data_IF_359329655698
#
_entry.id   IF_359329655698
#
_cell.length_a   1.000
_cell.length_b   1.000
_cell.length_c   1.000
_cell.angle_alpha   90.00
_cell.angle_beta   90.00
_cell.angle_gamma   90.00
#
_symmetry.space_group_name_H-M   'P 1'
#
loop_
_entity.id
_entity.type
_entity.pdbx_description
1 polymer ?
#
# COMPACT_ATOMS: atom_id res chain seq x y z
N UNK A 1 10.07 -0.77 -7.01
CA UNK A 1 10.08 -1.82 -6.22
C UNK A 1 11.00 -0.82 -5.16
N UNK A 2 9.98 -1.01 -4.28
CA UNK A 2 10.22 0.01 -2.91
C UNK A 2 9.09 -0.29 -1.55
N UNK A 3 8.95 0.52 -0.85
CA UNK A 3 8.03 0.21 0.24
C UNK A 3 6.83 1.26 0.44
N UNK A 4 5.54 0.37 0.08
CA UNK A 4 4.26 0.99 -0.13
C UNK A 4 3.02 0.67 1.10
N UNK A 5 2.04 1.02 0.79
CA UNK A 5 1.27 0.96 2.14
C UNK A 5 -0.15 1.49 1.65
N UNK A 6 -1.03 0.39 1.39
CA UNK A 6 -2.89 0.73 1.23
C UNK A 6 -3.68 0.76 2.45
N UNK A 7 -5.01 1.43 2.27
CA UNK A 7 -6.20 1.55 2.82
C UNK A 7 -7.12 1.26 2.38
N UNK A 8 -7.50 0.01 2.30
CA UNK A 8 -8.56 -0.48 1.97
C UNK A 8 -10.21 -0.98 3.22
N UNK A 9 -11.14 -0.44 2.97
CA UNK A 9 -12.23 -1.16 4.12
C UNK A 9 -11.38 -0.73 5.37
N UNK A 10 -10.72 0.32 5.98
CA UNK A 10 -10.37 0.22 7.44
C UNK A 10 -9.66 -0.66 8.03
N UNK A 11 -8.68 -1.65 6.81
CA UNK A 11 -7.41 -2.75 7.22
C UNK A 11 -6.34 -1.87 6.55
N UNK A 12 -5.42 -1.61 7.10
CA UNK A 12 -3.70 -1.33 6.80
C UNK A 12 -2.55 -2.54 5.77
N UNK A 13 -2.56 -2.21 4.74
CA UNK A 13 -1.66 -2.63 4.20
C UNK A 13 -0.69 -2.33 4.22
N UNK A 14 0.62 -3.18 4.84
CA UNK A 14 2.19 -2.45 4.47
C UNK A 14 2.63 -3.73 3.85
N UNK A 15 3.53 -3.16 2.68
CA UNK A 15 4.50 -4.24 1.55
C UNK A 15 5.13 -3.50 1.11
N UNK A 16 6.29 -4.38 0.95
CA UNK A 16 7.20 -4.17 0.15
C UNK A 16 7.70 -4.90 -1.54
N UNK A 17 8.27 -4.47 -2.21
CA UNK A 17 8.69 -5.13 -3.21
C UNK A 17 10.39 -4.79 -3.84
N UNK A 18 10.40 -5.98 -4.54
CA UNK A 18 12.17 -6.09 -5.07
C UNK A 18 12.88 -6.89 -3.77
N UNK A 19 14.01 -6.00 -3.62
CA UNK A 19 14.61 -6.48 -2.80
C UNK A 19 14.71 -5.96 -1.46
N UNK A 20 13.35 -4.95 -1.49
CA UNK A 20 13.58 -4.14 0.33
C UNK A 20 12.67 -4.79 1.09
N UNK A 21 13.08 -4.27 2.54
CA UNK A 21 12.57 -5.28 3.66
C UNK A 21 11.57 -4.20 4.25
N UNK A 22 10.48 -5.20 4.85
CA UNK A 22 9.43 -4.88 5.78
C UNK A 22 10.12 -4.24 7.26
N UNK A 23 9.54 -2.66 7.06
CA UNK A 23 10.10 -2.10 7.98
C UNK A 23 9.37 -3.12 9.74
N UNK A 24 10.30 -3.42 10.63
CA UNK A 24 9.79 -4.01 11.62
C UNK A 24 9.09 -3.43 12.31
N UNK A 25 7.65 -4.41 12.62
CA UNK A 25 6.20 -4.31 13.47
C UNK A 25 6.81 -3.41 14.25
N UNK A 26 7.43 -3.24 15.40
CA UNK A 26 8.15 -2.75 16.69
C UNK A 26 8.94 -1.34 16.88
N UNK A 27 9.07 -0.93 15.53
CA UNK A 27 9.23 0.43 14.80
C UNK A 27 8.23 1.09 14.74
N UNK A 28 7.28 0.87 15.04
CA UNK A 28 5.50 1.97 15.13
C UNK A 28 5.44 1.86 16.79
N UNK A 29 5.68 3.20 17.76
CA UNK A 29 5.54 3.69 18.77
C UNK A 29 4.31 3.01 19.38
N UNK A 30 4.02 2.27 20.60
CA UNK A 30 3.14 1.45 20.64
C UNK A 30 2.07 2.32 21.24
N UNK A 31 1.76 3.52 21.44
CA UNK A 31 0.45 4.75 21.37
C UNK A 31 -0.30 4.48 20.05
N UNK A 32 0.52 3.82 19.08
CA UNK A 32 -0.78 3.66 18.40
C UNK A 32 -1.59 2.78 18.15
N UNK A 33 -1.14 1.53 18.70
CA UNK A 33 -1.54 0.35 18.96
C UNK A 33 -2.15 -0.46 17.82
N UNK A 34 -1.43 -0.27 16.81
CA UNK A 34 -1.09 -0.97 15.69
C UNK A 34 -1.13 -2.40 15.67
N UNK A 35 -0.28 -2.68 16.48
CA UNK A 35 0.23 -4.38 16.99
C UNK A 35 0.22 -4.64 17.71
N UNK A 36 -1.00 -4.65 18.52
CA UNK A 36 -1.51 -4.76 20.13
C UNK A 36 -2.08 -6.05 19.80
N UNK A 37 -2.70 -6.29 21.51
CA UNK A 37 -3.57 -7.86 21.50
C UNK A 37 -4.93 -6.88 21.31
N UNK A 38 -5.02 -6.17 21.29
CA UNK A 38 -6.72 -5.44 20.98
C UNK A 38 -7.02 -5.29 19.43
N UNK A 39 -5.92 -5.50 18.39
CA UNK A 39 -6.25 -5.25 17.10
C UNK A 39 -6.11 -6.56 16.62
N UNK A 40 -6.49 -6.79 15.24
CA UNK A 40 -6.44 -8.36 14.67
C UNK A 40 -5.35 -7.58 13.62
N UNK A 41 -3.97 -8.40 12.94
CA UNK A 41 -3.03 -8.20 12.54
C UNK A 41 -2.32 -9.33 12.25
N UNK A 42 -1.98 -9.67 10.90
CA UNK A 42 -1.52 -10.89 10.05
C UNK A 42 -0.22 -10.32 9.59
N UNK A 43 0.65 -11.20 9.23
CA UNK A 43 2.48 -10.74 8.50
C UNK A 43 2.88 -11.91 8.15
N UNK A 44 2.64 -11.87 6.77
CA UNK A 44 3.84 -12.60 5.48
C UNK A 44 5.20 -12.17 5.84
N UNK A 45 5.87 -12.28 4.94
CA UNK A 45 7.44 -11.94 4.19
C UNK A 45 7.95 -10.69 3.94
N UNK A 46 6.72 -10.55 2.96
CA UNK A 46 6.88 -9.03 2.46
C UNK A 46 5.36 -8.31 2.51
N UNK A 47 4.77 -8.66 3.12
CA UNK A 47 3.68 -7.83 3.70
C UNK A 47 2.96 -7.87 5.16
N UNK A 48 2.40 -6.99 5.53
CA UNK A 48 1.61 -6.98 7.36
C UNK A 48 -0.08 -6.36 7.10
N UNK A 49 -1.06 -7.37 7.24
CA UNK A 49 -2.14 -6.59 7.40
C UNK A 49 -2.32 -6.22 8.74
N UNK A 50 -2.99 -4.92 8.93
CA UNK A 50 -3.98 -4.50 10.28
C UNK A 50 -5.23 -4.52 10.08
N UNK A 51 -6.09 -5.31 10.54
CA UNK A 51 -7.55 -5.02 10.07
C UNK A 51 -8.22 -4.60 11.15
N UNK A 52 -9.21 -3.63 10.94
CA UNK A 52 -10.77 -2.80 11.49
C UNK A 52 -9.38 -1.77 12.27
N UNK A 53 -8.59 -0.94 11.53
CA UNK A 53 -7.51 -0.09 12.02
C UNK A 53 -8.79 1.02 12.67
N UNK A 54 -8.71 1.77 13.46
CA UNK A 54 -9.39 3.38 13.93
C UNK A 54 -8.64 4.26 13.15
N UNK A 55 -9.89 5.16 12.69
CA UNK A 55 -9.51 6.19 11.78
C UNK A 55 -8.17 6.63 12.34
N UNK A 56 -7.89 7.48 13.62
CA UNK A 56 -7.05 8.13 14.83
C UNK A 56 -5.75 7.23 14.74
N UNK A 57 -5.64 5.92 14.67
CA UNK A 57 -4.86 5.11 14.57
C UNK A 57 -4.10 4.98 13.17
N UNK A 58 -5.02 4.75 12.16
CA UNK A 58 -4.74 5.26 10.36
C UNK A 58 -3.92 6.13 10.31
N UNK A 59 -4.37 7.42 10.98
CA UNK A 59 -3.99 8.92 10.78
C UNK A 59 -2.50 8.89 11.36
N UNK A 60 -2.33 8.52 12.16
CA UNK A 60 -0.93 8.34 13.29
C UNK A 60 -0.15 7.23 11.91
N UNK A 61 -0.62 5.81 12.19
CA UNK A 61 0.39 4.85 11.03
C UNK A 61 0.60 5.75 9.84
N UNK A 62 0.12 6.28 9.13
CA UNK A 62 0.24 6.82 7.85
C UNK A 62 1.61 7.52 8.02
N UNK A 63 1.47 8.17 8.82
CA UNK A 63 2.44 9.58 9.01
C UNK A 63 3.76 8.57 9.57
N UNK A 64 4.06 7.53 10.54
CA UNK A 64 5.13 6.98 10.62
C UNK A 64 5.35 6.12 9.23
N UNK A 65 4.78 5.42 8.61
CA UNK A 65 5.19 4.91 7.42
C UNK A 65 5.69 5.40 6.34
N UNK A 66 5.31 7.33 6.35
CA UNK A 66 5.94 7.58 5.40
C UNK A 66 7.01 8.24 5.53
N UNK A 67 7.30 8.35 6.97
CA UNK A 67 8.99 8.97 7.85
C UNK A 67 10.07 8.16 7.22
N UNK A 68 9.27 6.72 7.43
CA UNK A 68 9.71 5.30 6.96
C UNK A 68 10.00 5.59 5.61
N UNK A 69 9.74 6.06 4.37
CA UNK A 69 9.84 5.95 3.28
C UNK A 69 9.21 5.09 2.31
N UNK A 70 7.61 5.13 3.44
CA UNK A 70 6.68 4.04 2.42
C UNK A 70 5.68 5.13 1.78
N UNK A 71 5.30 4.29 0.75
CA UNK A 71 4.19 5.35 -0.48
C UNK A 71 3.04 4.76 -0.56
N UNK A 72 1.67 5.67 -0.46
CA UNK A 72 0.61 5.42 -0.12
C UNK A 72 -0.21 4.98 -1.55
N UNK A 73 -0.51 4.06 -1.59
CA UNK A 73 -0.78 3.47 -3.32
C UNK A 73 -2.45 2.94 -3.07
N UNK A 74 -2.92 3.09 -3.77
CA UNK A 74 -4.79 2.89 -3.88
C UNK A 74 -4.54 1.39 -4.84
N UNK A 75 -4.98 0.31 -4.40
CA UNK A 75 -5.13 -1.05 -4.75
C UNK A 75 -6.70 -1.69 -4.18
N UNK A 76 -6.81 -2.90 -5.39
CA UNK A 76 -7.78 -3.54 -4.75
C UNK A 76 -7.43 -4.14 -3.86
N UNK A 77 -8.85 -4.44 -2.44
CA UNK A 77 -8.03 -5.60 -1.35
C UNK A 77 -7.79 -7.18 -1.83
N UNK A 78 -8.44 -7.67 -3.34
CA UNK A 78 -7.94 -8.84 -4.03
C UNK A 78 -6.77 -8.89 -4.06
N UNK A 79 -6.02 -7.89 -4.63
CA UNK A 79 -4.82 -7.56 -5.24
C UNK A 79 -3.77 -8.18 -3.84
N UNK A 80 -4.09 -6.95 -3.03
CA UNK A 80 -3.57 -7.67 -1.76
C UNK A 80 -3.47 -8.36 -0.98
N UNK A 81 -4.48 -8.96 -0.61
CA UNK A 81 -4.93 -10.52 -0.25
C UNK A 81 -4.48 -11.26 -0.94
N UNK A 82 -4.41 -11.62 -2.27
CA UNK A 82 -3.72 -12.45 -3.45
C UNK A 82 -2.07 -11.98 -3.05
N UNK A 83 -1.65 -11.26 -2.98
CA UNK A 83 -0.23 -10.95 -2.66
C UNK A 83 0.61 -10.96 -1.44
N UNK A 84 -0.67 -11.09 -0.55
CA UNK A 84 -0.60 -11.74 1.18
C UNK A 84 -0.17 -13.30 1.01
N UNK A 85 -0.82 -13.52 0.26
CA UNK A 85 -0.96 -15.42 0.61
C UNK A 85 -0.17 -15.72 -0.82
N UNK A 86 0.59 -15.24 -1.75
CA UNK A 86 1.26 -15.83 -2.54
C UNK A 86 2.53 -15.71 -2.62
N UNK A 87 2.67 -14.28 -2.74
CA UNK A 87 4.15 -13.50 -2.35
C UNK A 87 4.58 -12.79 -3.64
N UNK A 88 3.82 -13.30 -4.45
CA UNK A 88 4.07 -12.75 -6.19
C UNK A 88 3.87 -11.31 -6.26
N UNK A 89 4.88 -10.70 -7.00
CA UNK A 89 4.83 -9.22 -6.89
C UNK A 89 4.42 -9.10 -7.77
N UNK A 90 4.43 -9.55 -9.00
CA UNK A 90 3.49 -9.07 -9.95
C UNK A 90 1.79 -9.01 -10.08
N UNK A 91 1.49 -9.86 -8.99
CA UNK A 91 0.02 -9.19 -8.65
C UNK A 91 -0.33 -7.24 -7.61
N UNK A 92 0.96 -7.12 -7.72
CA UNK A 92 0.54 -5.75 -7.06
C UNK A 92 2.04 -4.72 -7.99
N UNK A 93 2.96 -5.62 -8.59
CA UNK A 93 3.82 -4.49 -9.39
C UNK A 93 3.45 -4.31 -11.06
N UNK A 94 2.85 -5.22 -11.45
CA UNK A 94 1.73 -5.25 -12.78
C UNK A 94 0.92 -4.08 -12.49
N UNK A 95 0.02 -3.77 -11.03
CA UNK A 95 -1.26 -2.74 -11.12
C UNK A 95 -0.46 -1.63 -10.51
N UNK A 96 0.79 -1.74 -9.62
CA UNK A 96 1.46 -0.15 -9.88
C UNK A 96 2.35 0.60 -10.39
N UNK A 97 2.81 -0.15 -12.08
CA UNK A 97 3.13 0.57 -12.70
C UNK A 97 2.22 0.78 -13.78
N UNK A 98 0.97 -0.05 -13.96
CA UNK A 98 0.41 0.17 -14.58
C UNK A 98 -1.08 1.47 -14.46
N UNK A 99 -1.33 1.67 -13.25
CA UNK A 99 -1.93 3.26 -12.45
C UNK A 99 -0.94 4.22 -13.44
N UNK A 100 0.44 4.14 -13.75
CA UNK A 100 0.88 5.24 -14.68
C UNK A 100 0.12 4.78 -16.20
N UNK A 101 -0.83 5.18 -15.81
CA UNK A 101 -1.91 5.30 -17.66
C UNK A 101 -1.73 6.39 -17.38
N UNK A 102 -0.46 7.82 -18.28
CA UNK A 102 -1.14 9.18 -18.33
C UNK A 102 -2.98 8.91 -18.45
N UNK A 103 -3.61 10.08 -18.18
CA UNK A 103 -4.89 10.67 -18.69
C UNK A 103 -4.43 10.93 -19.85
N UNK A 104 -5.02 10.44 -21.01
CA UNK A 104 -4.50 10.75 -22.29
C UNK A 104 -4.38 12.02 -22.72
N UNK A 105 -3.48 12.89 -23.00
CA UNK A 105 -3.85 14.10 -23.70
C UNK A 105 -4.82 13.92 -24.76
N UNK A 106 -5.89 14.75 -24.74
CA UNK A 106 -6.92 15.07 -25.84
C UNK A 106 -5.98 15.90 -26.74
N UNK A 107 -5.80 14.87 -27.64
CA UNK A 107 -5.12 15.81 -29.06
C UNK A 107 -6.42 16.15 -29.51
N UNK A 108 -6.97 16.85 -29.66
CA UNK A 108 -8.00 17.54 -30.92
C UNK A 108 -7.20 18.04 -31.49
N UNK A 109 -7.38 17.00 -32.67
CA UNK A 109 -6.37 17.06 -34.05
C UNK A 109 -6.83 18.80 -34.33
N UNK A 110 -5.46 18.78 -34.55
CA UNK A 110 -5.77 20.41 -36.24
C UNK A 110 -6.30 20.07 -37.16
N UNK A 111 -7.54 20.62 -37.50
CA UNK A 111 -7.57 20.23 -39.12
C UNK A 111 -7.40 21.82 -39.41
N UNK A 112 -6.54 21.47 -40.09
CA UNK A 112 -5.95 22.62 -41.05
C UNK A 112 -6.53 22.35 -42.52
N UNK A 113 -6.70 23.68 -43.12
CA UNK A 113 -6.93 23.22 -44.89
C UNK A 113 -8.50 23.02 -45.11
N UNK A 114 -9.42 24.03 -45.82
CA UNK A 114 -8.84 24.59 -47.30
C UNK A 114 -9.81 26.18 -46.97
#
# INVERSE_FOLDING_TARGET
MGKHFAVEQGNLYIFTTGPDVMLSLGSFPEEIGLFGADTAWRVSPKVAVVEDVLQRQLERAQIVLRLHGYEEVSFPREALEAYFVDGLEHRVVEKALGWQTPRTPITVDGGEED
#
